data_IF_536017680120
#
_entry.id   IF_536017680120
#
_cell.length_a   1.000
_cell.length_b   1.000
_cell.length_c   1.000
_cell.angle_alpha   90.00
_cell.angle_beta   90.00
_cell.angle_gamma   90.00
#
_symmetry.space_group_name_H-M   'P 1'
#
loop_
_entity.id
_entity.type
_entity.pdbx_description
1 polymer ?
#
# COMPACT_ATOMS: atom_id res chain seq x y z
N UNK A 1 -13.45 12.67 -17.84
CA UNK A 1 -13.98 14.15 -17.12
C UNK A 1 -13.45 13.93 -15.80
N UNK A 2 -12.40 14.57 -15.20
CA UNK A 2 -11.80 14.58 -14.12
C UNK A 2 -12.06 16.16 -13.72
N UNK A 3 -13.22 15.83 -12.90
CA UNK A 3 -13.93 17.69 -11.92
C UNK A 3 -13.37 17.45 -10.94
N UNK A 4 -12.74 18.80 -10.37
CA UNK A 4 -12.10 19.03 -9.12
C UNK A 4 -12.28 18.47 -7.99
N UNK A 5 -11.25 17.97 -7.57
CA UNK A 5 -11.13 17.04 -6.09
C UNK A 5 -11.41 18.15 -4.90
N UNK A 6 -12.07 18.09 -3.78
CA UNK A 6 -12.71 18.82 -2.72
C UNK A 6 -11.07 19.45 -2.02
N UNK A 7 -10.37 18.37 -2.36
CA UNK A 7 -8.46 18.72 -1.36
C UNK A 7 -7.95 20.00 -2.46
N UNK A 8 -8.35 20.18 -3.65
CA UNK A 8 -7.65 21.18 -4.53
C UNK A 8 -8.65 22.65 -4.91
N UNK A 9 -9.97 22.55 -4.27
CA UNK A 9 -10.71 23.34 -4.58
C UNK A 9 -9.84 24.31 -3.99
N UNK A 10 -10.12 25.71 -4.56
CA UNK A 10 -9.67 26.94 -3.94
C UNK A 10 -10.95 28.16 -4.78
N UNK A 11 -11.53 29.04 -4.20
CA UNK A 11 -12.28 30.03 -4.45
C UNK A 11 -12.02 31.30 -5.15
N UNK A 12 -10.65 31.57 -4.63
CA UNK A 12 -9.90 32.56 -5.55
C UNK A 12 -9.25 32.61 -6.80
N UNK A 13 -9.50 31.32 -6.99
CA UNK A 13 -9.09 31.06 -8.40
C UNK A 13 -10.35 31.06 -9.87
N UNK A 14 -9.89 31.38 -10.59
CA UNK A 14 -11.47 31.28 -11.61
C UNK A 14 -11.99 30.43 -12.05
N UNK A 15 -11.30 29.02 -12.36
CA UNK A 15 -12.12 28.01 -12.14
C UNK A 15 -11.88 27.17 -11.03
N UNK A 16 -11.66 27.71 -9.96
CA UNK A 16 -11.55 27.72 -8.79
C UNK A 16 -11.08 26.43 -7.88
N UNK A 17 -10.20 25.83 -9.04
CA UNK A 17 -9.58 24.64 -9.27
C UNK A 17 -7.48 24.76 -9.17
N UNK A 18 -6.82 23.90 -8.00
CA UNK A 18 -5.49 24.31 -8.13
C UNK A 18 -4.89 22.58 -9.06
N UNK A 19 -5.54 22.18 -9.77
CA UNK A 19 -5.12 21.34 -10.50
C UNK A 19 -5.26 21.20 -12.18
N UNK A 20 -4.03 21.06 -12.74
CA UNK A 20 -3.92 21.56 -13.89
C UNK A 20 -4.64 20.51 -15.20
N UNK A 21 -5.31 19.69 -14.93
CA UNK A 21 -6.05 18.75 -15.51
C UNK A 21 -7.60 18.96 -15.50
N UNK A 22 -7.50 19.67 -14.06
CA UNK A 22 -9.44 19.90 -13.72
C UNK A 22 -10.21 20.01 -14.69
N UNK A 23 -11.15 19.32 -15.38
CA UNK A 23 -11.78 20.30 -16.44
C UNK A 23 -13.21 21.12 -15.67
N UNK A 24 -13.45 21.80 -16.66
CA UNK A 24 -14.32 23.02 -16.11
C UNK A 24 -15.78 22.78 -15.68
N UNK A 25 -15.79 22.73 -14.42
CA UNK A 25 -17.34 22.63 -13.88
C UNK A 25 -18.27 23.75 -13.97
N UNK A 26 -19.41 23.45 -15.14
CA UNK A 26 -20.40 24.20 -15.32
C UNK A 26 -21.28 24.41 -14.73
N UNK A 27 -21.60 23.70 -13.33
CA UNK A 27 -22.47 23.38 -12.28
C UNK A 27 -21.86 23.39 -11.18
N UNK A 28 -21.60 24.59 -10.60
CA UNK A 28 -21.29 24.24 -9.00
C UNK A 28 -21.85 24.06 -7.72
N UNK A 29 -23.24 24.19 -8.19
CA UNK A 29 -24.47 23.34 -6.84
C UNK A 29 -24.55 22.58 -7.14
N UNK A 30 -23.96 21.42 -8.00
CA UNK A 30 -24.07 20.21 -8.29
C UNK A 30 -23.27 19.56 -7.23
N UNK A 31 -24.21 19.00 -5.99
CA UNK A 31 -22.91 17.84 -5.42
C UNK A 31 -21.60 16.72 -5.90
N UNK A 32 -20.53 17.56 -5.48
CA UNK A 32 -19.39 16.67 -6.23
C UNK A 32 -19.58 15.18 -5.83
N UNK A 33 -19.33 14.13 -6.56
CA UNK A 33 -19.29 12.69 -5.98
C UNK A 33 -17.86 12.33 -4.59
N UNK A 34 -17.52 13.39 -4.71
CA UNK A 34 -16.75 13.05 -3.29
C UNK A 34 -17.46 12.98 -2.07
N UNK A 35 -18.57 13.79 -2.05
CA UNK A 35 -19.45 14.03 -0.73
C UNK A 35 -19.75 12.65 -0.54
N UNK A 36 -20.35 11.71 -1.62
CA UNK A 36 -20.65 10.51 -1.43
C UNK A 36 -19.76 9.80 -0.83
N UNK A 37 -18.42 9.76 -0.71
CA UNK A 37 -17.05 9.02 -0.43
C UNK A 37 -16.68 9.41 0.93
N UNK A 38 -16.68 8.88 1.94
CA UNK A 38 -15.79 8.97 2.98
C UNK A 38 -15.24 8.09 3.10
N UNK A 39 -13.55 8.33 3.69
CA UNK A 39 -12.25 7.41 3.65
C UNK A 39 -12.96 6.74 4.83
N UNK A 40 -12.80 5.16 5.38
CA UNK A 40 -12.89 4.39 5.96
C UNK A 40 -11.85 4.47 6.58
N UNK A 41 -11.05 5.22 7.81
CA UNK A 41 -9.85 4.78 8.62
C UNK A 41 -9.84 3.69 9.16
N UNK A 42 -10.68 2.75 9.13
CA UNK A 42 -10.83 1.49 10.08
C UNK A 42 -11.28 0.66 8.74
N UNK A 43 -10.77 0.81 7.59
CA UNK A 43 -11.76 0.26 6.85
C UNK A 43 -10.88 -1.55 6.47
N UNK A 44 -9.18 -1.96 6.74
CA UNK A 44 -8.78 -2.52 7.26
C UNK A 44 -9.12 -2.85 8.46
N UNK A 45 -9.19 -4.15 8.93
CA UNK A 45 -9.27 -4.96 10.08
C UNK A 45 -8.60 -6.10 10.14
N UNK A 46 -7.51 -6.90 10.38
CA UNK A 46 -6.48 -7.81 10.50
C UNK A 46 -7.74 -8.94 11.02
N UNK A 47 -8.49 -9.68 10.58
CA UNK A 47 -8.95 -10.82 11.50
C UNK A 47 -8.41 -11.80 11.10
N UNK A 48 -7.43 -12.20 12.57
CA UNK A 48 -6.89 -13.66 12.56
C UNK A 48 -7.76 -14.35 12.74
N UNK A 49 -8.60 -15.03 11.90
CA UNK A 49 -9.37 -16.33 12.13
C UNK A 49 -8.68 -17.72 12.44
N UNK A 50 -9.01 -18.49 13.24
CA UNK A 50 -8.64 -19.97 13.63
C UNK A 50 -8.45 -20.71 12.17
N UNK A 51 -8.94 -20.25 11.40
CA UNK A 51 -8.40 -20.84 9.88
C UNK A 51 -7.72 -20.46 9.37
N UNK A 52 -7.29 -19.09 8.99
CA UNK A 52 -6.30 -18.15 8.61
C UNK A 52 -4.96 -18.79 9.40
N UNK A 53 -4.66 -19.11 10.48
CA UNK A 53 -3.89 -19.35 11.05
C UNK A 53 -3.42 -20.95 10.66
N UNK A 54 -4.62 -21.55 11.10
CA UNK A 54 -4.06 -23.21 10.46
C UNK A 54 -3.93 -23.24 9.00
N UNK A 55 -4.34 -22.67 8.12
CA UNK A 55 -3.59 -22.48 6.78
C UNK A 55 -2.60 -22.05 6.35
N UNK A 56 -1.81 -20.98 7.17
CA UNK A 56 -0.45 -20.98 7.51
C UNK A 56 0.22 -21.85 7.83
N UNK A 57 -0.03 -22.39 9.14
CA UNK A 57 0.95 -23.89 9.20
C UNK A 57 0.85 -24.66 8.17
N UNK A 58 -0.64 -25.05 7.73
CA UNK A 58 -0.21 -26.05 6.85
C UNK A 58 0.72 -25.25 5.64
N UNK A 59 0.30 -24.55 4.97
CA UNK A 59 1.49 -24.24 3.72
C UNK A 59 2.80 -24.35 4.48
N UNK A 60 3.39 -23.62 6.03
CA UNK A 60 4.77 -23.62 6.13
C UNK A 60 5.06 -25.07 6.39
N UNK A 61 4.21 -26.27 6.45
CA UNK A 61 4.68 -27.40 6.41
C UNK A 61 5.14 -27.67 5.32
N UNK A 62 4.35 -27.31 4.47
CA UNK A 62 4.76 -27.25 3.43
C UNK A 62 5.50 -27.46 2.39
N UNK A 63 6.17 -25.77 2.78
CA UNK A 63 7.39 -25.61 2.13
C UNK A 63 8.76 -25.78 3.30
N UNK A 64 8.44 -26.62 4.36
CA UNK A 64 9.27 -26.25 5.36
C UNK A 64 10.05 -24.89 6.00
N UNK A 65 9.24 -24.16 5.97
CA UNK A 65 9.36 -22.71 6.74
C UNK A 65 8.80 -22.57 8.14
N UNK A 66 9.75 -21.88 8.85
CA UNK A 66 9.52 -21.62 9.94
C UNK A 66 8.16 -20.63 10.12
N UNK A 67 6.88 -20.47 10.88
CA UNK A 67 6.35 -19.42 11.06
C UNK A 67 6.41 -18.47 11.64
N UNK A 68 6.71 -16.80 11.41
CA UNK A 68 6.88 -15.55 11.94
C UNK A 68 6.31 -15.59 13.02
N UNK A 69 6.77 -15.52 14.12
CA UNK A 69 5.95 -15.78 15.38
C UNK A 69 5.51 -14.18 16.02
N UNK A 70 4.39 -13.75 15.28
CA UNK A 70 3.77 -12.45 15.56
C UNK A 70 3.10 -11.45 14.52
N UNK A 71 2.40 -10.33 14.88
CA UNK A 71 2.05 -9.16 14.16
C UNK A 71 3.33 -8.68 12.95
N UNK A 72 4.73 -8.47 13.75
CA UNK A 72 6.04 -8.23 13.36
C UNK A 72 6.44 -9.19 12.42
N UNK A 73 5.74 -9.35 11.25
CA UNK A 73 6.51 -9.41 9.99
C UNK A 73 7.62 -7.74 9.76
N UNK A 74 8.80 -8.40 9.91
CA UNK A 74 9.89 -7.31 9.68
C UNK A 74 9.91 -7.47 8.13
N UNK A 75 9.13 -6.43 7.44
CA UNK A 75 9.09 -6.70 6.22
C UNK A 75 10.68 -6.32 6.11
N UNK A 76 11.25 -7.45 5.83
CA UNK A 76 12.56 -7.35 4.98
C UNK A 76 12.36 -6.75 3.10
N UNK A 77 12.61 -5.60 3.56
CA UNK A 77 12.23 -4.86 1.65
C UNK A 77 13.19 -5.90 0.95
N UNK A 78 12.46 -5.62 -0.23
CA UNK A 78 13.25 -6.54 -1.13
C UNK A 78 14.64 -6.30 -1.66
N UNK A 79 15.33 -5.07 -0.91
CA UNK A 79 16.70 -4.66 -0.94
C UNK A 79 17.13 -4.95 0.21
N UNK A 80 16.71 -5.23 1.37
CA UNK A 80 17.44 -6.07 2.16
C UNK A 80 17.33 -7.55 2.09
N UNK A 81 16.63 -8.08 1.53
CA UNK A 81 17.30 -9.37 1.21
C UNK A 81 18.08 -9.71 0.17
N UNK A 82 18.08 -8.98 -1.02
CA UNK A 82 18.95 -8.77 -2.06
C UNK A 82 20.40 -8.35 -1.30
N UNK A 83 20.40 -7.29 -0.48
CA UNK A 83 21.65 -7.32 0.08
C UNK A 83 21.99 -8.52 0.75
N UNK A 84 21.15 -9.09 1.67
CA UNK A 84 21.82 -10.56 2.50
C UNK A 84 22.37 -11.53 1.36
N UNK A 85 21.29 -11.67 0.27
CA UNK A 85 21.47 -12.24 -0.50
C UNK A 85 23.33 -12.40 -1.42
N UNK A 86 23.50 -11.02 -1.47
CA UNK A 86 25.10 -10.51 -2.10
C UNK A 86 26.36 -10.82 -0.92
N UNK A 87 25.51 -10.45 0.05
CA UNK A 87 27.10 -10.71 1.34
C UNK A 87 27.39 -12.07 0.99
N UNK A 88 26.18 -13.41 1.21
CA UNK A 88 26.02 -14.56 1.30
C UNK A 88 27.29 -14.67 -0.29
N UNK A 89 26.71 -14.77 -1.01
CA UNK A 89 27.18 -15.18 -2.18
C UNK A 89 28.99 -14.39 -2.29
N UNK A 90 29.36 -13.18 -2.33
CA UNK A 90 30.26 -12.64 -1.51
C UNK A 90 31.23 -13.47 -0.77
N UNK A 91 30.57 -14.34 0.59
CA UNK A 91 31.11 -15.09 1.46
C UNK A 91 31.69 -16.83 0.49
N UNK A 92 30.82 -16.78 -0.05
CA UNK A 92 31.03 -18.04 -0.95
C UNK A 92 31.95 -18.15 -1.98
N UNK A 93 31.47 -17.27 -2.76
CA UNK A 93 32.68 -16.71 -4.12
C UNK A 93 33.49 -15.89 -4.19
N UNK A 94 34.43 -15.92 -2.86
CA UNK A 94 34.87 -14.65 -2.70
C UNK A 94 36.46 -15.20 -3.06
N UNK A 95 36.91 -14.67 -4.13
CA UNK A 95 38.17 -15.03 -4.72
C UNK A 95 39.37 -15.15 -4.19
N UNK A 96 39.75 -16.69 -4.38
CA UNK A 96 41.14 -16.97 -3.43
C UNK A 96 42.03 -15.69 -4.99
N UNK A 97 42.81 -14.99 -3.91
CA UNK A 97 43.73 -14.20 -4.56
C UNK A 97 45.19 -14.29 -3.71
#
# INVERSE_FOLDING_TARGET
MFGCVQKNYNPALSDSCNEDRADFILDKDKANFCDYFRVNPRAHQKKESAQAKSARTKLAELFGEELPDGPDVEEKTPQSEADQALAELKRLFGDDN
#
